data_IF_896501027502
#
_entry.id   IF_896501027502
#
_cell.length_a   1.000
_cell.length_b   1.000
_cell.length_c   1.000
_cell.angle_alpha   90.00
_cell.angle_beta   90.00
_cell.angle_gamma   90.00
#
_symmetry.space_group_name_H-M   'P 1'
#
loop_
_entity.id
_entity.type
_entity.pdbx_description
1 polymer ?
#
# COMPACT_ATOMS: atom_id res chain seq x y z
N UNK A 1 27.42 9.12 24.78
CA UNK A 1 28.57 8.66 23.91
C UNK A 1 29.72 8.17 24.92
N UNK A 2 30.65 9.78 24.78
CA UNK A 2 32.07 9.73 25.95
C UNK A 2 31.31 8.51 27.07
N UNK A 3 30.45 8.85 27.71
CA UNK A 3 29.88 8.21 29.47
C UNK A 3 29.96 6.42 28.98
N UNK A 4 29.13 5.68 28.07
CA UNK A 4 28.23 4.55 27.57
C UNK A 4 30.09 3.38 27.00
N UNK A 5 31.00 4.71 26.35
CA UNK A 5 32.25 4.19 26.35
C UNK A 5 32.96 3.88 26.92
N UNK A 6 32.94 4.01 28.09
CA UNK A 6 33.14 3.62 29.48
C UNK A 6 33.01 1.45 29.90
N UNK A 7 32.18 1.25 29.55
CA UNK A 7 31.68 0.14 29.96
C UNK A 7 30.96 -0.39 28.66
N UNK A 8 31.10 -0.39 27.65
CA UNK A 8 30.84 -0.79 26.30
C UNK A 8 31.55 -0.43 25.09
N UNK A 9 31.57 -1.52 23.98
CA UNK A 9 32.17 -1.28 22.85
C UNK A 9 31.99 -0.21 21.75
N UNK A 10 32.74 0.23 20.61
CA UNK A 10 32.45 1.28 19.81
C UNK A 10 30.84 0.62 19.21
N UNK A 11 30.99 -0.30 18.78
CA UNK A 11 29.89 -1.53 17.66
C UNK A 11 28.90 -1.28 18.64
N UNK A 12 28.89 -1.28 20.19
CA UNK A 12 27.46 -1.77 21.08
C UNK A 12 26.81 -0.09 21.14
N UNK A 13 27.75 0.80 21.41
CA UNK A 13 27.28 2.25 21.95
C UNK A 13 26.81 2.59 20.24
N UNK A 14 27.25 2.60 19.08
CA UNK A 14 26.75 2.50 18.16
C UNK A 14 25.36 2.25 17.72
N UNK A 15 25.20 0.36 18.01
CA UNK A 15 24.10 0.32 17.64
C UNK A 15 22.96 0.52 18.61
N UNK A 16 23.25 0.99 20.06
CA UNK A 16 22.32 1.92 20.96
C UNK A 16 21.97 2.51 20.52
N UNK A 17 22.79 3.61 19.97
CA UNK A 17 22.70 5.06 19.54
C UNK A 17 21.65 4.74 18.29
N UNK A 18 21.60 3.94 17.49
CA UNK A 18 21.29 3.64 16.20
C UNK A 18 19.14 3.26 16.58
N UNK A 19 19.55 2.33 17.30
CA UNK A 19 18.53 1.77 17.77
C UNK A 19 17.44 2.85 18.54
N UNK A 20 18.01 3.73 19.84
CA UNK A 20 17.45 4.58 19.81
C UNK A 20 17.02 5.71 18.66
N UNK A 21 17.24 5.64 18.15
CA UNK A 21 17.21 6.80 17.00
C UNK A 21 15.75 6.17 16.26
N UNK A 22 15.57 5.29 16.09
CA UNK A 22 14.77 4.06 15.19
C UNK A 22 13.32 4.37 16.14
N UNK A 23 13.84 4.06 17.38
CA UNK A 23 12.44 4.17 18.05
C UNK A 23 11.48 5.03 18.38
N UNK A 24 12.10 6.05 18.34
CA UNK A 24 11.57 7.66 18.05
C UNK A 24 10.93 7.87 16.44
N UNK A 25 11.55 7.27 15.43
CA UNK A 25 10.34 7.59 14.21
C UNK A 25 9.90 6.13 14.33
N UNK A 26 10.02 5.26 15.12
CA UNK A 26 8.97 4.01 14.85
C UNK A 26 7.30 4.42 15.39
N UNK A 27 7.84 5.52 16.71
CA UNK A 27 6.30 5.82 16.90
C UNK A 27 4.82 5.62 16.31
N UNK A 28 5.23 6.29 14.67
CA UNK A 28 4.12 6.90 14.01
C UNK A 28 3.55 5.55 12.90
N UNK A 29 4.83 4.56 13.42
CA UNK A 29 3.76 2.83 13.00
C UNK A 29 3.71 2.20 14.05
N UNK A 30 4.20 2.49 14.87
CA UNK A 30 3.89 1.54 16.17
C UNK A 30 3.52 1.57 17.26
N UNK A 31 3.29 3.12 17.82
CA UNK A 31 3.13 3.72 18.70
C UNK A 31 3.97 3.71 19.79
N UNK A 32 3.32 3.45 21.13
CA UNK A 32 4.26 3.44 22.56
C UNK A 32 5.13 2.30 22.30
N UNK A 33 4.37 1.08 21.52
CA UNK A 33 5.49 -0.23 21.72
C UNK A 33 6.64 0.23 20.94
N UNK A 34 7.00 1.47 20.02
CA UNK A 34 8.33 1.17 19.75
C UNK A 34 9.11 1.41 20.50
N UNK A 35 8.97 2.27 21.88
CA UNK A 35 9.81 2.14 22.32
C UNK A 35 10.79 0.78 23.03
N UNK A 36 9.85 -0.09 23.15
CA UNK A 36 10.37 -1.52 23.67
C UNK A 36 10.66 -2.41 22.01
N UNK A 37 10.34 -2.43 21.08
CA UNK A 37 10.86 -2.97 19.58
C UNK A 37 12.52 -2.85 18.96
N UNK A 38 12.59 -3.81 18.46
CA UNK A 38 13.79 -3.71 17.83
C UNK A 38 13.36 -3.49 16.12
N UNK A 39 14.45 -2.77 15.92
CA UNK A 39 14.35 -2.54 14.74
C UNK A 39 15.38 -2.30 13.52
N UNK A 40 15.67 -2.44 12.39
CA UNK A 40 16.54 -2.17 11.46
C UNK A 40 16.01 -0.65 10.28
N UNK A 41 17.12 0.52 10.28
CA UNK A 41 16.53 0.93 9.34
C UNK A 41 15.71 0.56 8.14
N UNK A 42 16.04 -0.41 7.18
CA UNK A 42 15.72 -0.98 6.08
C UNK A 42 13.99 -1.31 6.51
N UNK A 43 14.33 -2.06 7.71
CA UNK A 43 13.16 -2.68 8.02
C UNK A 43 11.93 -1.75 8.39
N UNK A 44 11.90 -0.51 9.33
CA UNK A 44 11.27 0.51 9.60
C UNK A 44 10.72 1.31 8.38
N UNK A 45 11.61 1.64 7.10
CA UNK A 45 11.39 2.39 6.13
C UNK A 45 10.13 1.43 5.52
N UNK A 46 10.37 0.51 5.17
CA UNK A 46 9.83 -1.09 4.36
C UNK A 46 8.55 -1.20 5.27
N UNK A 47 8.33 -0.96 6.42
CA UNK A 47 7.24 -1.48 7.12
C UNK A 47 5.73 -1.19 6.70
N UNK A 48 4.84 -2.11 6.63
CA UNK A 48 3.42 -1.72 6.26
C UNK A 48 2.98 -0.39 7.01
N UNK A 49 2.01 0.49 6.48
CA UNK A 49 0.97 1.43 6.92
C UNK A 49 0.45 1.20 8.29
N UNK A 50 0.35 1.22 9.53
CA UNK A 50 -0.26 0.96 10.44
C UNK A 50 -2.07 0.79 10.49
N UNK A 51 -2.41 1.54 9.45
CA UNK A 51 -4.39 1.03 9.15
C UNK A 51 -4.04 0.25 8.15
N UNK A 52 -3.21 -0.03 6.88
CA UNK A 52 -3.01 -0.71 6.38
C UNK A 52 -3.16 -2.00 6.73
N UNK A 53 -2.34 -2.45 7.72
CA UNK A 53 -1.92 -3.78 8.30
C UNK A 53 -2.66 -4.08 9.34
N UNK A 54 -3.38 -2.93 9.75
CA UNK A 54 -4.82 -3.62 10.73
C UNK A 54 -6.38 -3.57 9.80
N UNK A 55 -6.34 -3.50 8.85
CA UNK A 55 -7.33 -3.74 7.78
C UNK A 55 -6.51 -5.43 7.20
N UNK A 56 -5.91 -5.33 6.81
CA UNK A 56 -5.53 -6.58 6.30
C UNK A 56 -5.43 -8.10 7.83
N UNK A 57 -5.46 -7.52 8.93
CA UNK A 57 -5.31 -8.46 10.02
C UNK A 57 -6.78 -8.38 10.45
N UNK A 58 -8.10 -7.53 10.48
CA UNK A 58 -9.20 -7.48 10.56
C UNK A 58 -9.55 -8.90 9.25
N UNK A 59 -9.23 -9.27 8.67
CA UNK A 59 -9.64 -10.46 7.40
C UNK A 59 -9.20 -11.79 8.30
N UNK A 60 -8.13 -12.04 9.50
CA UNK A 60 -8.03 -13.16 10.09
C UNK A 60 -8.86 -13.42 11.34
N UNK A 61 -8.89 -14.67 11.79
CA UNK A 61 -9.86 -14.66 13.38
C UNK A 61 -8.88 -15.65 14.16
N UNK A 62 -8.87 -16.10 15.26
CA UNK A 62 -8.43 -17.18 16.20
C UNK A 62 -7.95 -18.56 15.15
N UNK A 63 -9.15 -18.63 14.87
CA UNK A 63 -8.54 -19.94 14.23
C UNK A 63 -8.23 -20.01 12.51
N UNK A 64 -7.73 -19.04 12.42
CA UNK A 64 -6.90 -18.74 11.15
C UNK A 64 -5.42 -18.79 11.40
N UNK A 65 -4.70 -19.88 10.13
CA UNK A 65 -3.15 -19.66 10.26
C UNK A 65 -2.77 -19.61 9.59
N UNK A 66 -1.37 -17.98 9.77
CA UNK A 66 -0.69 -17.18 9.15
C UNK A 66 0.46 -17.62 8.64
N UNK A 67 1.30 -17.59 7.77
CA UNK A 67 2.34 -17.86 7.09
C UNK A 67 2.82 -16.86 6.86
N UNK A 68 3.85 -16.39 7.30
CA UNK A 68 4.19 -14.60 6.93
C UNK A 68 5.75 -14.79 6.63
N UNK A 69 5.37 -14.93 4.90
CA UNK A 69 6.75 -15.34 4.32
C UNK A 69 8.13 -15.05 4.37
N UNK A 70 8.00 -13.76 4.88
CA UNK A 70 9.36 -12.93 4.71
C UNK A 70 8.91 -12.02 5.71
N UNK A 71 9.24 -11.65 6.92
CA UNK A 71 8.51 -11.45 7.95
C UNK A 71 9.19 -10.29 8.67
N UNK A 72 10.55 -10.03 8.16
CA UNK A 72 11.57 -9.15 8.78
C UNK A 72 11.25 -8.70 10.03
N UNK A 73 11.28 -7.73 10.62
CA UNK A 73 10.79 -7.87 11.94
C UNK A 73 10.05 -7.81 12.65
N UNK A 74 9.11 -9.08 11.79
CA UNK A 74 7.40 -9.01 11.86
C UNK A 74 6.47 -8.02 11.97
N UNK A 75 6.83 -7.09 11.35
CA UNK A 75 5.72 -6.11 11.42
C UNK A 75 4.04 -6.37 11.17
N UNK A 76 4.10 -6.89 9.96
CA UNK A 76 2.60 -7.62 9.68
C UNK A 76 2.30 -9.17 10.73
N UNK A 77 3.06 -9.97 10.90
CA UNK A 77 3.08 -10.97 12.01
C UNK A 77 2.45 -10.95 13.00
N UNK A 78 2.49 -9.17 13.69
CA UNK A 78 2.48 -9.11 15.03
C UNK A 78 0.87 -8.50 14.91
N UNK A 79 0.68 -8.03 13.65
CA UNK A 79 -0.65 -7.48 13.94
C UNK A 79 -1.79 -8.45 13.38
N UNK A 80 -1.45 -9.55 12.72
CA UNK A 80 -2.26 -10.85 12.77
C UNK A 80 -2.21 -11.70 14.34
N UNK A 81 -1.57 -11.74 14.61
CA UNK A 81 -1.20 -12.55 15.78
C UNK A 81 -2.23 -11.45 16.65
N UNK A 82 -1.99 -10.06 16.92
CA UNK A 82 -2.77 -9.43 17.17
C UNK A 82 -4.56 -9.42 17.28
N UNK A 83 -4.54 -9.90 15.60
CA UNK A 83 -5.88 -10.28 15.72
C UNK A 83 -6.86 -11.78 16.37
N UNK A 84 -5.54 -12.69 16.80
CA UNK A 84 -5.69 -13.59 17.21
C UNK A 84 -5.29 -14.52 16.49
N UNK A 85 -5.05 -14.86 15.23
CA UNK A 85 -4.44 -15.69 14.25
C UNK A 85 -2.63 -16.46 14.88
N UNK A 86 -3.29 -17.78 14.39
CA UNK A 86 -1.70 -18.60 14.69
C UNK A 86 -0.62 -18.22 13.83
N UNK A 87 0.50 -17.57 14.34
CA UNK A 87 1.37 -16.53 13.17
C UNK A 87 2.70 -17.40 13.14
N UNK A 88 3.14 -17.86 11.94
CA UNK A 88 4.38 -18.62 11.85
C UNK A 88 5.20 -17.71 10.74
N UNK A 89 6.24 -16.84 11.26
CA UNK A 89 6.78 -15.94 10.76
C UNK A 89 8.15 -16.65 9.93
N UNK A 90 8.12 -16.51 8.96
CA UNK A 90 9.99 -17.15 8.33
C UNK A 90 10.58 -15.83 7.46
N UNK A 91 11.66 -15.99 7.83
CA UNK A 91 12.88 -14.95 7.28
C UNK A 91 13.97 -15.46 7.12
N UNK A 92 14.92 -15.22 6.05
CA UNK A 92 16.36 -15.84 5.46
C UNK A 92 16.95 -15.19 6.64
N UNK A 93 17.34 -14.15 6.95
CA UNK A 93 17.49 -13.41 8.20
C UNK A 93 18.02 -14.01 9.70
N UNK A 94 18.83 -14.31 10.12
CA UNK A 94 18.46 -15.05 11.42
C UNK A 94 18.20 -13.61 12.64
N UNK A 95 18.77 -12.50 11.77
CA UNK A 95 19.07 -11.10 12.89
C UNK A 95 17.60 -10.76 13.07
N UNK A 96 16.81 -10.88 11.77
CA UNK A 96 15.30 -10.88 11.94
C UNK A 96 14.21 -11.18 12.38
N UNK A 97 14.61 -12.54 12.29
CA UNK A 97 13.74 -13.56 13.06
C UNK A 97 14.13 -13.04 14.43
N UNK A 98 15.40 -13.34 15.02
CA UNK A 98 15.66 -12.82 16.38
C UNK A 98 14.83 -11.50 16.80
N UNK A 99 15.02 -10.05 15.82
CA UNK A 99 14.03 -8.68 16.15
C UNK A 99 12.51 -9.08 16.03
N UNK A 100 11.99 -10.31 15.40
CA UNK A 100 10.53 -10.35 15.37
C UNK A 100 9.69 -11.50 16.14
N UNK A 101 10.82 -12.23 17.02
CA UNK A 101 10.78 -12.92 18.15
C UNK A 101 10.85 -11.96 19.46
N UNK A 102 11.86 -11.08 19.65
CA UNK A 102 11.93 -10.03 20.57
C UNK A 102 10.53 -9.29 20.50
N UNK A 103 10.37 -8.58 19.21
CA UNK A 103 9.27 -7.72 19.30
C UNK A 103 7.29 -8.04 19.74
N UNK A 104 7.49 -9.84 19.41
CA UNK A 104 6.35 -10.32 19.98
C UNK A 104 6.07 -10.53 21.01
N UNK A 105 7.57 -10.97 22.27
CA UNK A 105 7.46 -10.81 23.54
C UNK A 105 7.38 -9.87 24.55
N UNK A 106 7.71 -8.41 23.84
CA UNK A 106 7.34 -7.44 24.45
C UNK A 106 5.73 -6.69 23.82
N UNK A 107 5.27 -7.02 22.92
CA UNK A 107 4.25 -7.24 22.63
C UNK A 107 2.87 -7.92 23.64
N UNK A 108 3.57 -8.74 24.13
CA UNK A 108 2.59 -10.54 24.83
C UNK A 108 2.01 -11.00 23.68
N UNK A 109 2.16 -10.99 22.16
CA UNK A 109 1.87 -11.84 21.34
C UNK A 109 2.44 -12.98 21.21
N UNK A 110 1.52 -13.65 20.90
CA UNK A 110 1.83 -15.32 20.69
C UNK A 110 1.86 -15.93 18.92
N UNK A 111 3.07 -15.59 18.60
CA UNK A 111 3.60 -15.86 17.25
C UNK A 111 5.05 -16.29 17.48
N UNK A 112 5.46 -17.08 16.24
CA UNK A 112 6.38 -18.12 16.32
C UNK A 112 7.19 -17.86 14.95
N UNK A 113 8.62 -17.59 15.39
CA UNK A 113 9.42 -17.09 13.94
C UNK A 113 10.96 -17.77 13.60
N UNK A 114 10.90 -18.39 12.31
CA UNK A 114 12.06 -19.50 12.27
C UNK A 114 12.67 -19.01 11.03
N UNK A 115 14.05 -19.13 10.96
CA UNK A 115 14.90 -18.89 9.59
C UNK A 115 14.77 -20.12 8.69
N UNK A 116 14.14 -19.57 7.72
CA UNK A 116 14.33 -20.13 6.28
C UNK A 116 14.30 -19.75 5.05
N UNK A 117 14.65 -20.04 3.76
CA UNK A 117 15.04 -19.22 2.65
C UNK A 117 13.37 -20.25 1.85
N UNK A 118 11.96 -19.08 1.82
CA UNK A 118 10.72 -19.66 1.38
C UNK A 118 10.70 -19.95 -0.29
N UNK A 119 11.88 -19.33 -1.12
CA UNK A 119 12.76 -20.16 -2.18
C UNK A 119 13.09 -21.74 -2.72
N UNK A 120 13.33 -22.48 -1.62
CA UNK A 120 13.83 -23.83 -1.17
C UNK A 120 13.07 -24.56 -0.63
N UNK A 121 12.32 -23.93 0.46
CA UNK A 121 11.42 -24.48 1.27
C UNK A 121 10.26 -24.44 0.64
N UNK A 122 9.61 -24.59 0.07
CA UNK A 122 7.99 -24.45 -0.53
C UNK A 122 7.34 -25.44 0.33
N UNK A 123 7.96 -26.76 0.44
CA UNK A 123 7.33 -27.96 1.00
C UNK A 123 7.21 -27.53 2.54
N UNK A 124 7.42 -26.51 3.44
CA UNK A 124 7.36 -26.41 4.27
C UNK A 124 6.20 -25.64 4.92
N UNK A 125 5.81 -24.64 3.37
CA UNK A 125 3.93 -23.89 3.63
C UNK A 125 3.57 -25.17 3.48
N UNK A 126 3.81 -26.17 2.53
CA UNK A 126 2.29 -27.07 2.35
C UNK A 126 2.21 -27.97 3.40
N UNK A 127 3.32 -28.67 4.20
CA UNK A 127 3.12 -29.15 5.58
C UNK A 127 2.61 -28.44 6.61
N UNK A 128 2.33 -26.77 6.64
CA UNK A 128 1.99 -26.04 7.62
C UNK A 128 0.64 -26.14 7.22
N UNK A 129 0.09 -26.00 6.15
CA UNK A 129 -1.13 -25.96 5.38
C UNK A 129 -2.14 -24.36 6.15
N UNK A 130 -1.52 -23.55 5.90
CA UNK A 130 -1.84 -22.28 6.42
C UNK A 130 -3.14 -21.91 5.73
N UNK A 131 -4.38 -21.17 6.16
CA UNK A 131 -5.53 -20.69 5.82
C UNK A 131 -4.61 -19.31 4.72
N UNK A 132 -3.67 -18.96 5.33
CA UNK A 132 -3.57 -17.81 4.19
C UNK A 132 -2.09 -17.48 4.63
N UNK A 133 -1.09 -17.08 3.39
CA UNK A 133 0.30 -16.96 3.31
C UNK A 133 0.24 -15.27 2.65
N UNK A 134 0.79 -14.41 3.96
CA UNK A 134 1.47 -13.65 3.49
C UNK A 134 2.92 -13.19 2.90
N UNK A 135 3.06 -12.55 2.14
CA UNK A 135 4.37 -12.08 1.47
C UNK A 135 4.71 -10.32 1.01
N UNK A 136 5.99 -10.09 1.71
CA UNK A 136 6.24 -8.92 1.22
C UNK A 136 7.72 -9.19 1.26
N UNK A 137 8.04 -9.26 0.17
CA UNK A 137 9.55 -9.21 -0.49
C UNK A 137 10.25 -8.02 -0.79
N UNK A 138 11.57 -7.76 -0.26
CA UNK A 138 12.09 -6.90 -0.35
C UNK A 138 12.27 -6.04 -1.39
N UNK A 139 11.64 -5.11 -1.73
CA UNK A 139 11.40 -4.66 -3.44
C UNK A 139 12.91 -3.24 -3.44
N UNK A 140 13.45 -3.56 -2.54
CA UNK A 140 15.43 -2.54 -2.63
C UNK A 140 16.36 -3.08 -2.51
N UNK A 141 17.09 -2.66 -3.34
CA UNK A 141 18.85 -3.07 -3.98
C UNK A 141 19.63 -3.11 -2.64
N UNK A 142 20.24 -3.79 -2.52
CA UNK A 142 21.69 -3.44 -1.58
C UNK A 142 21.94 -2.00 -1.71
N UNK A 143 22.17 -1.55 -2.68
CA UNK A 143 22.11 -0.18 -2.70
C UNK A 143 21.37 0.92 -2.43
N UNK A 144 19.94 0.54 -1.80
CA UNK A 144 18.67 1.00 -1.51
C UNK A 144 18.13 1.41 -3.12
N UNK A 145 18.17 1.41 -4.06
CA UNK A 145 17.35 2.02 -5.21
C UNK A 145 16.48 1.10 -5.16
N UNK A 146 15.09 1.62 -5.98
CA UNK A 146 14.06 1.05 -6.06
C UNK A 146 13.58 0.12 -7.37
N UNK A 147 13.29 -1.04 -6.79
CA UNK A 147 13.17 -2.05 -7.68
C UNK A 147 12.06 -1.90 -8.13
N UNK A 148 11.33 -2.31 -9.51
CA UNK A 148 9.94 -1.97 -9.75
C UNK A 148 9.47 -3.12 -10.85
N UNK A 149 10.62 -4.04 -11.38
CA UNK A 149 10.46 -5.14 -11.81
C UNK A 149 9.69 -6.23 -10.60
N UNK A 150 8.74 -7.18 -10.95
CA UNK A 150 8.15 -7.84 -10.03
C UNK A 150 9.38 -9.06 -9.68
N UNK A 151 9.78 -9.73 -10.71
CA UNK A 151 10.88 -10.53 -10.08
C UNK A 151 12.08 -10.35 -10.21
N UNK A 152 12.25 -9.12 -9.83
CA UNK A 152 13.92 -8.33 -9.01
C UNK A 152 13.77 -8.11 -7.72
N UNK A 153 12.16 -8.66 -7.57
CA UNK A 153 12.06 -8.61 -5.73
C UNK A 153 12.91 -9.88 -4.90
N UNK A 154 12.92 -9.21 -4.32
CA UNK A 154 14.03 -10.20 -3.04
C UNK A 154 12.98 -11.18 -1.96
N UNK A 155 12.26 -12.33 -2.09
CA UNK A 155 12.43 -13.47 -3.38
C UNK A 155 11.65 -12.67 -4.71
N UNK A 156 11.97 -12.85 -5.54
CA UNK A 156 11.10 -12.67 -6.77
C UNK A 156 9.53 -12.75 -6.65
N UNK A 157 8.75 -12.37 -7.25
CA UNK A 157 7.44 -12.37 -7.29
C UNK A 157 6.77 -13.97 -7.27
N UNK A 158 7.81 -14.67 -8.83
CA UNK A 158 7.19 -15.82 -9.25
C UNK A 158 7.75 -17.13 -7.69
N UNK A 159 8.26 -16.77 -6.82
CA UNK A 159 8.40 -17.83 -5.90
C UNK A 159 6.88 -18.18 -5.32
N UNK A 160 5.72 -17.34 -5.45
CA UNK A 160 4.42 -18.08 -5.17
C UNK A 160 3.88 -18.97 -5.81
N UNK A 161 4.40 -19.20 -7.18
CA UNK A 161 3.76 -20.05 -7.93
C UNK A 161 4.52 -21.79 -7.58
N UNK A 162 5.16 -22.01 -6.44
CA UNK A 162 6.00 -23.12 -5.42
C UNK A 162 4.77 -23.19 -4.30
N UNK A 163 4.22 -22.24 -4.36
CA UNK A 163 3.17 -22.73 -2.83
C UNK A 163 1.53 -22.80 -3.54
N UNK A 164 1.30 -22.44 -4.58
CA UNK A 164 -0.02 -23.18 -5.41
C UNK A 164 -1.19 -22.73 -4.55
N UNK A 165 -1.89 -23.61 -4.61
CA UNK A 165 -2.95 -23.63 -3.54
C UNK A 165 -3.10 -24.26 -2.34
N UNK A 166 -1.89 -23.88 -1.98
CA UNK A 166 -1.69 -24.15 -0.12
C UNK A 166 -2.56 -23.11 0.73
N UNK A 167 -2.90 -22.24 0.69
CA UNK A 167 -4.00 -21.05 0.98
C UNK A 167 -4.26 -19.80 0.15
N UNK A 168 -4.93 -19.17 0.96
CA UNK A 168 -5.02 -17.73 0.41
C UNK A 168 -4.01 -16.92 0.16
N UNK A 169 -3.24 -16.15 -1.05
CA UNK A 169 -2.06 -15.63 -0.77
C UNK A 169 -2.07 -14.40 -1.14
N UNK A 170 -1.30 -13.81 -0.19
CA UNK A 170 -1.71 -11.63 -0.08
C UNK A 170 -0.63 -11.52 -0.07
N UNK A 171 -0.25 -10.42 -1.49
CA UNK A 171 1.29 -10.13 -1.53
C UNK A 171 1.17 -8.56 -1.13
N UNK A 172 2.47 -8.43 -0.35
CA UNK A 172 1.99 -6.78 -0.47
C UNK A 172 3.44 -6.30 -1.53
N UNK A 173 3.01 -5.12 -2.57
CA UNK A 173 3.83 -4.62 -3.44
C UNK A 173 3.85 -2.94 -3.83
N UNK A 174 4.24 -2.81 -4.63
CA UNK A 174 4.99 -1.60 -4.65
C UNK A 174 3.78 -0.76 -5.37
N UNK A 175 3.03 0.50 -4.76
CA UNK A 175 1.94 1.20 -5.60
C UNK A 175 2.37 1.64 -6.48
N UNK A 176 3.24 1.44 -7.05
CA UNK A 176 3.81 1.80 -8.90
C UNK A 176 3.41 0.21 -9.39
N UNK A 177 3.45 -0.79 -9.27
CA UNK A 177 3.20 -2.33 -9.62
C UNK A 177 2.57 -1.92 -11.22
N UNK A 178 3.05 -2.39 -12.03
CA UNK A 178 2.56 -2.30 -13.31
C UNK A 178 1.48 -3.47 -13.64
N UNK A 179 0.19 -3.59 -13.83
CA UNK A 179 -0.25 -5.00 -13.63
C UNK A 179 -0.05 -5.94 -15.25
N UNK A 180 0.49 -5.60 -15.78
CA UNK A 180 0.96 -6.12 -17.09
C UNK A 180 1.64 -7.38 -16.24
N UNK A 181 2.75 -7.07 -15.31
CA UNK A 181 3.28 -7.95 -14.39
C UNK A 181 2.92 -9.15 -13.71
N UNK A 182 1.49 -8.48 -13.57
CA UNK A 182 0.51 -9.78 -12.71
C UNK A 182 -0.58 -10.29 -13.28
N UNK A 183 -0.45 -10.05 -14.75
CA UNK A 183 -1.37 -10.65 -15.49
C UNK A 183 -1.06 -12.64 -15.85
N UNK A 184 -0.06 -12.84 -15.33
CA UNK A 184 0.38 -14.08 -15.84
C UNK A 184 0.12 -14.98 -14.51
N UNK A 185 -0.81 -14.41 -13.38
CA UNK A 185 -0.83 -15.33 -12.43
C UNK A 185 -2.82 -14.81 -12.48
N UNK A 186 -3.46 -15.88 -12.09
CA UNK A 186 -4.67 -16.32 -12.75
C UNK A 186 -5.45 -16.08 -11.32
N UNK A 187 -6.54 -15.34 -11.35
CA UNK A 187 -7.57 -14.98 -10.31
C UNK A 187 -7.12 -13.65 -9.64
N UNK A 188 -6.56 -12.97 -10.15
CA UNK A 188 -5.65 -11.50 -9.28
C UNK A 188 -7.10 -10.61 -9.20
N UNK A 189 -6.82 -10.56 -7.71
CA UNK A 189 -7.63 -9.08 -7.43
C UNK A 189 -6.06 -8.47 -6.78
N UNK A 190 -6.10 -7.06 -7.38
CA UNK A 190 -5.20 -6.24 -6.80
C UNK A 190 -6.22 -4.81 -5.88
N UNK A 191 -5.87 -4.63 -4.66
CA UNK A 191 -6.58 -3.51 -3.90
C UNK A 191 -5.29 -2.63 -3.88
N UNK A 192 -5.98 -1.37 -4.58
CA UNK A 192 -4.80 0.01 -4.05
C UNK A 192 -5.34 0.51 -2.91
N UNK A 193 -4.54 1.18 -1.77
CA UNK A 193 -4.40 1.30 -1.11
C UNK A 193 -4.13 2.71 -0.63
N UNK A 194 -4.96 3.97 -0.29
CA UNK A 194 -4.57 4.82 0.08
C UNK A 194 -4.98 5.42 1.22
N UNK A 195 -3.82 6.35 2.09
CA UNK A 195 -3.77 6.88 3.13
C UNK A 195 -3.92 8.28 3.30
N UNK A 196 -5.09 8.86 3.75
CA UNK A 196 -5.22 10.46 3.96
C UNK A 196 -4.61 10.88 2.10
N UNK A 197 -5.45 10.07 0.89
CA UNK A 197 -4.93 10.42 -0.03
C UNK A 197 -3.60 10.73 -0.33
N UNK A 198 -2.85 9.56 0.37
CA UNK A 198 -1.41 9.41 -0.57
C UNK A 198 -1.37 7.93 -0.61
N UNK A 199 -0.92 7.17 -1.60
CA UNK A 199 -0.88 6.21 -2.19
C UNK A 199 0.07 5.03 -1.55
N UNK A 200 -0.53 4.18 -1.06
CA UNK A 200 0.73 3.51 0.03
C UNK A 200 1.41 2.19 -0.23
N UNK A 201 0.12 1.49 -1.27
CA UNK A 201 0.80 -0.03 -1.37
C UNK A 201 -0.37 -0.57 -2.06
N UNK A 202 0.31 -1.11 -3.13
CA UNK A 202 -0.63 -2.33 -3.40
C UNK A 202 -0.73 -3.57 -2.82
N UNK A 203 -2.02 -4.09 -2.70
CA UNK A 203 -2.50 -5.32 -2.51
C UNK A 203 -3.24 -6.67 -2.93
N UNK A 204 -1.90 -7.86 -3.83
CA UNK A 204 -2.47 -8.51 -4.15
C UNK A 204 -3.06 -9.82 -3.52
N UNK A 205 -3.90 -10.18 -4.47
CA UNK A 205 -4.84 -11.17 -3.64
C UNK A 205 -5.21 -12.81 -4.66
N UNK A 206 -4.88 -13.75 -4.65
CA UNK A 206 -4.69 -14.85 -5.00
C UNK A 206 -5.35 -16.30 -3.89
N UNK A 207 -7.12 -16.14 -4.52
CA UNK A 207 -7.57 -16.97 -3.62
C UNK A 207 -7.18 -18.77 -3.84
N UNK A 208 -7.58 -18.94 -2.54
CA UNK A 208 -6.96 -21.09 -2.80
C UNK A 208 -8.16 -21.55 -4.03
N UNK A 209 -8.80 -21.42 -4.42
CA UNK A 209 -9.42 -21.90 -5.38
C UNK A 209 -9.64 -21.14 -6.49
N UNK A 210 -9.49 -21.42 -7.62
CA UNK A 210 -9.35 -21.29 -9.26
C UNK A 210 -10.74 -21.04 -9.13
N UNK A 211 -11.47 -19.80 -9.02
CA UNK A 211 -12.60 -19.36 -9.17
C UNK A 211 -12.44 -18.91 -10.64
N UNK A 212 -12.92 -19.70 -11.52
CA UNK A 212 -13.31 -19.21 -12.99
C UNK A 212 -13.21 -17.80 -13.87
N UNK A 213 -13.20 -16.85 -13.44
CA UNK A 213 -12.47 -15.45 -13.79
C UNK A 213 -11.13 -15.93 -14.49
N UNK A 214 -10.84 -16.04 -15.41
CA UNK A 214 -9.22 -15.34 -15.53
C UNK A 214 -9.11 -14.56 -16.00
N UNK A 215 -9.08 -13.21 -14.89
CA UNK A 215 -8.77 -11.82 -14.50
C UNK A 215 -8.51 -10.90 -13.84
N UNK A 216 -7.94 -9.95 -14.15
CA UNK A 216 -7.47 -9.53 -13.14
C UNK A 216 -8.59 -8.01 -12.83
N UNK A 217 -8.88 -8.01 -11.38
CA UNK A 217 -9.58 -6.83 -10.93
C UNK A 217 -8.57 -6.20 -10.34
N UNK A 218 -9.56 -4.96 -10.09
CA UNK A 218 -8.40 -3.55 -9.32
C UNK A 218 -9.99 -3.39 -8.62
N UNK A 219 -9.43 -2.94 -6.99
CA UNK A 219 -10.12 -2.20 -6.19
C UNK A 219 -9.53 -1.25 -5.70
N UNK A 220 -9.93 -0.14 -5.09
CA UNK A 220 -9.02 1.03 -4.21
C UNK A 220 -9.96 0.89 -2.76
N UNK A 221 -9.10 0.79 -1.64
CA UNK A 221 -9.54 0.96 -0.08
C UNK A 221 -8.79 2.27 0.36
N UNK A 222 -9.60 2.96 0.91
CA UNK A 222 -8.93 4.74 1.41
C UNK A 222 -9.28 4.63 3.17
N UNK A 223 -8.23 4.95 3.57
CA UNK A 223 -8.14 5.41 5.05
C UNK A 223 -8.13 6.80 5.01
N UNK A 224 -9.44 7.44 5.92
CA UNK A 224 -9.02 8.96 6.12
C UNK A 224 -10.03 8.65 6.99
N UNK A 225 -9.51 10.29 8.11
CA UNK A 225 -10.37 10.39 9.54
C UNK A 225 -11.01 9.26 10.20
N UNK A 226 -10.61 8.66 10.42
CA UNK A 226 -10.45 7.16 11.25
C UNK A 226 -11.82 6.17 10.58
N UNK A 227 -12.30 6.37 9.46
CA UNK A 227 -13.21 5.91 7.96
C UNK A 227 -11.93 4.47 7.47
N UNK A 228 -12.62 3.34 7.04
CA UNK A 228 -12.48 2.65 6.08
C UNK A 228 -13.01 3.00 4.84
N UNK A 229 -13.07 3.16 3.66
CA UNK A 229 -13.46 3.11 2.22
C UNK A 229 -13.45 2.10 1.39
N UNK A 230 -13.69 1.24 1.31
CA UNK A 230 -13.59 0.25 0.40
C UNK A 230 -14.36 0.68 -1.15
N UNK A 231 -13.82 0.42 -2.49
CA UNK A 231 -14.73 0.68 -4.14
C UNK A 231 -14.22 -0.99 -5.03
N UNK A 232 -15.32 -1.31 -4.68
CA UNK A 232 -14.98 -2.08 -5.86
C UNK A 232 -15.96 -1.32 -7.29
N UNK A 233 -15.32 -2.29 -8.51
CA UNK A 233 -15.46 -1.63 -9.63
C UNK A 233 -16.80 -1.99 -9.62
N UNK A 234 -18.14 -1.31 -10.49
CA UNK A 234 -19.38 -1.03 -11.27
C UNK A 234 -19.67 -1.04 -12.41
N UNK A 235 -20.22 -2.48 -12.66
CA UNK A 235 -20.39 -2.96 -13.86
C UNK A 235 -21.27 -1.60 -14.52
N UNK A 236 -21.10 -1.26 -16.31
CA UNK A 236 -21.79 -0.42 -16.57
C UNK A 236 -21.54 0.88 -16.55
N UNK A 237 -20.73 1.37 -16.01
CA UNK A 237 -20.25 2.57 -15.52
C UNK A 237 -19.52 3.64 -16.61
N UNK A 238 -20.53 3.45 -17.39
CA UNK A 238 -19.79 4.60 -18.79
C UNK A 238 -20.01 6.05 -18.71
N UNK A 239 -19.58 6.74 -19.18
CA UNK A 239 -19.80 8.31 -18.68
C UNK A 239 -19.05 9.07 -19.80
N UNK A 240 -19.84 10.34 -20.35
CA UNK A 240 -19.53 10.65 -21.60
C UNK A 240 -18.14 11.40 -21.48
N UNK A 241 -17.79 12.55 -22.15
CA UNK A 241 -16.41 12.91 -21.95
C UNK A 241 -17.01 14.32 -22.74
N UNK A 242 -16.87 15.28 -22.13
CA UNK A 242 -17.24 16.62 -22.20
C UNK A 242 -16.29 17.95 -21.46
N UNK A 243 -17.06 19.04 -21.82
CA UNK A 243 -16.26 20.46 -21.04
C UNK A 243 -16.26 20.54 -19.74
N UNK A 244 -15.37 21.17 -19.14
CA UNK A 244 -15.56 21.40 -17.67
C UNK A 244 -17.36 22.27 -17.29
N UNK A 245 -17.61 21.83 -16.37
CA UNK A 245 -18.49 22.11 -15.48
C UNK A 245 -18.13 22.75 -14.13
N UNK A 246 -19.23 22.88 -13.00
CA UNK A 246 -19.57 23.59 -11.96
C UNK A 246 -17.86 22.89 -11.41
N UNK A 247 -17.80 22.01 -11.19
CA UNK A 247 -16.98 21.62 -10.47
C UNK A 247 -15.45 20.88 -11.17
N UNK A 248 -14.48 20.96 -11.32
CA UNK A 248 -13.40 20.09 -11.08
C UNK A 248 -12.96 18.88 -10.17
N UNK A 249 -12.94 17.79 -10.31
CA UNK A 249 -12.50 16.87 -9.40
C UNK A 249 -11.18 15.63 -9.85
N UNK A 250 -10.65 15.88 -8.96
CA UNK A 250 -9.46 14.52 -8.37
C UNK A 250 -9.56 13.59 -7.82
N UNK A 251 -9.92 12.58 -8.27
CA UNK A 251 -10.10 10.68 -7.73
C UNK A 251 -8.77 11.25 -6.93
N UNK A 252 -9.14 10.25 -5.77
CA UNK A 252 -8.27 9.46 -4.76
C UNK A 252 -7.12 9.03 -5.95
N UNK A 253 -5.78 8.97 -5.52
CA UNK A 253 -4.46 8.19 -6.14
C UNK A 253 -5.13 6.42 -6.16
N UNK A 254 -5.68 5.74 -5.12
CA UNK A 254 -6.18 4.54 -5.70
C UNK A 254 -6.90 4.35 -6.31
N UNK A 255 -8.19 5.04 -6.33
CA UNK A 255 -9.11 4.69 -8.05
C UNK A 255 -7.98 5.14 -8.91
N UNK A 256 -7.46 6.00 -9.26
CA UNK A 256 -6.79 6.41 -10.57
C UNK A 256 -5.58 5.27 -11.06
N UNK A 257 -5.08 4.50 -9.69
CA UNK A 257 -4.39 3.81 -10.51
C UNK A 257 -5.13 1.94 -10.32
N UNK A 258 -6.45 2.22 -9.78
CA UNK A 258 -7.49 0.75 -10.05
C UNK A 258 -7.99 1.19 -11.47
N UNK A 259 -7.96 2.13 -11.62
CA UNK A 259 -8.68 2.56 -13.31
C UNK A 259 -10.06 2.77 -13.02
N UNK A 260 -10.45 3.40 -11.58
CA UNK A 260 -11.44 3.78 -11.46
C UNK A 260 -12.62 5.27 -11.66
N UNK A 261 -11.30 5.62 -12.22
CA UNK A 261 -12.06 7.51 -12.50
C UNK A 261 -13.46 7.18 -13.17
N UNK A 262 -13.98 6.28 -14.00
CA UNK A 262 -15.24 6.47 -14.77
C UNK A 262 -16.43 5.90 -13.58
N UNK A 263 -15.90 4.75 -13.12
CA UNK A 263 -16.68 4.81 -11.70
C UNK A 263 -16.99 5.37 -10.80
N UNK A 264 -16.08 6.25 -10.74
CA UNK A 264 -16.17 7.58 -9.01
C UNK A 264 -16.89 8.65 -9.98
N UNK A 265 -17.00 9.15 -11.30
CA UNK A 265 -17.20 10.59 -12.31
C UNK A 265 -18.67 9.88 -12.29
N UNK A 266 -19.42 8.39 -12.71
CA UNK A 266 -20.40 8.24 -12.68
C UNK A 266 -21.52 8.48 -11.54
N UNK A 267 -20.79 7.70 -10.67
CA UNK A 267 -21.27 8.15 -9.22
C UNK A 267 -21.59 10.03 -8.82
N UNK A 268 -20.86 10.35 -9.63
CA UNK A 268 -21.16 12.17 -9.14
C UNK A 268 -22.07 12.50 -9.97
N UNK A 269 -22.70 11.63 -10.90
CA UNK A 269 -23.53 12.44 -11.81
C UNK A 269 -22.66 13.41 -12.69
N UNK A 270 -21.29 12.78 -13.20
CA UNK A 270 -20.32 14.03 -13.73
C UNK A 270 -19.69 13.51 -15.06
N UNK A 271 -18.84 14.17 -15.14
CA UNK A 271 -17.95 13.41 -17.29
C UNK A 271 -16.37 13.48 -16.73
N UNK A 272 -16.16 12.51 -17.90
CA UNK A 272 -14.89 12.87 -18.24
C UNK A 272 -14.28 13.76 -18.78
N UNK A 273 -13.18 14.56 -18.86
CA UNK A 273 -12.44 15.77 -19.53
C UNK A 273 -11.51 15.44 -20.26
N UNK A 274 -11.32 14.39 -20.29
CA UNK A 274 -10.62 13.00 -21.25
C UNK A 274 -10.35 11.57 -21.08
N UNK A 275 -10.47 11.21 -22.05
CA UNK A 275 -10.02 9.23 -22.30
C UNK A 275 -9.38 8.51 -20.92
N UNK A 276 -7.85 9.89 -20.70
CA UNK A 276 -6.87 9.39 -20.33
C UNK A 276 -6.39 10.15 -18.85
N UNK A 277 -6.87 11.31 -19.21
CA UNK A 277 -6.68 12.56 -17.71
C UNK A 277 -7.64 12.16 -16.76
N UNK A 278 -6.58 11.29 -15.47
CA UNK A 278 -7.42 11.55 -14.33
C UNK A 278 -7.66 12.49 -13.67
N UNK A 279 -9.02 12.95 -14.20
CA UNK A 279 -9.64 14.10 -13.72
C UNK A 279 -11.59 13.71 -14.17
N UNK A 280 -12.24 14.53 -13.50
CA UNK A 280 -13.89 14.57 -13.83
C UNK A 280 -14.18 15.74 -13.71
N UNK A 281 -15.19 16.22 -13.89
CA UNK A 281 -16.03 17.13 -13.25
C UNK A 281 -17.84 16.79 -13.53
N UNK A 282 -18.61 17.32 -12.51
CA UNK A 282 -19.54 17.80 -12.12
C UNK A 282 -20.44 19.21 -12.01
N UNK A 283 -21.79 18.81 -11.88
CA UNK A 283 -22.21 20.22 -11.76
C UNK A 283 -22.79 20.59 -10.47
N UNK A 284 -22.42 19.79 -9.49
CA UNK A 284 -23.11 19.23 -7.88
C UNK A 284 -22.01 18.57 -7.29
N UNK A 285 -21.84 18.40 -6.29
CA UNK A 285 -20.95 17.90 -5.44
C UNK A 285 -21.60 17.08 -4.36
N UNK A 286 -21.82 15.82 -4.41
CA UNK A 286 -22.82 14.90 -3.76
C UNK A 286 -22.27 15.42 -2.11
N UNK A 287 -23.83 15.05 -1.78
CA UNK A 287 -23.80 15.11 -0.64
C UNK A 287 -23.61 13.98 0.54
N UNK A 288 -23.43 13.15 -0.10
CA UNK A 288 -22.67 11.70 0.62
C UNK A 288 -21.18 12.14 1.31
N UNK A 289 -21.27 12.47 2.09
CA UNK A 289 -20.02 12.51 2.92
C UNK A 289 -18.65 11.39 2.36
N UNK A 290 -18.89 10.52 2.34
CA UNK A 290 -18.15 9.03 1.73
C UNK A 290 -17.71 9.05 0.65
N UNK A 291 -18.46 9.63 -0.29
CA UNK A 291 -18.06 9.82 -1.83
C UNK A 291 -17.24 11.00 -1.80
N UNK A 292 -17.35 12.16 -1.52
CA UNK A 292 -16.45 13.29 -1.11
C UNK A 292 -15.62 13.08 -0.36
N UNK A 293 -14.89 11.87 0.21
CA UNK A 293 -13.39 11.68 0.84
C UNK A 293 -12.69 10.90 -0.56
N UNK A 294 -13.27 9.94 -1.13
CA UNK A 294 -12.63 9.68 -2.89
C UNK A 294 -12.31 11.09 -3.69
N UNK A 295 -12.44 12.27 -2.78
CA UNK A 295 -11.99 13.03 -4.39
C UNK A 295 -11.95 14.22 -3.19
N UNK A 296 -10.35 15.43 -4.16
CA UNK A 296 -10.19 16.95 -3.94
C UNK A 296 -11.40 17.37 -5.28
N UNK A 297 -11.85 18.21 -4.66
CA UNK A 297 -13.01 18.84 -5.71
C UNK A 297 -12.42 20.75 -5.57
N UNK A 298 -12.70 21.35 -6.38
CA UNK A 298 -12.79 22.65 -6.84
C UNK A 298 -13.69 23.30 -7.98
N UNK A 299 -14.34 24.44 -6.89
CA UNK A 299 -14.85 24.97 -7.95
C UNK A 299 -14.75 25.54 -9.53
N UNK A 300 -14.85 25.39 -10.44
CA UNK A 300 -14.66 25.30 -12.07
C UNK A 300 -15.08 27.53 -11.88
N UNK A 301 -14.03 28.48 -12.07
CA UNK A 301 -14.42 29.59 -12.34
C UNK A 301 -14.58 29.99 -13.83
N UNK A 302 -13.37 29.36 -14.37
CA UNK A 302 -14.00 30.07 -15.94
C UNK A 302 -12.83 28.65 -16.76
N UNK A 303 -12.57 28.26 -17.89
CA UNK A 303 -12.00 27.11 -18.38
C UNK A 303 -12.06 27.75 -20.22
N UNK A 304 -10.62 27.48 -20.49
CA UNK A 304 -9.90 27.99 -21.62
C UNK A 304 -9.05 26.95 -22.37
N UNK A 305 -9.00 26.49 -23.95
CA UNK A 305 -8.11 26.18 -24.81
C UNK A 305 -6.70 26.94 -24.05
N UNK A 306 -5.15 25.84 -24.01
CA UNK A 306 -4.42 26.15 -23.35
C UNK A 306 -3.50 26.93 -24.27
N UNK A 307 -3.56 28.28 -23.58
CA UNK A 307 -2.66 29.27 -24.43
C UNK A 307 -2.20 30.07 -23.07
N UNK A 308 -0.67 29.92 -22.74
CA UNK A 308 0.08 31.09 -21.78
C UNK A 308 -0.17 32.68 -21.68
N UNK A 309 -0.26 32.88 -23.43
CA UNK A 309 -1.12 34.12 -23.39
C UNK A 309 -2.18 35.04 -22.71
N UNK A 310 -3.23 34.04 -23.66
CA UNK A 310 -4.36 33.90 -22.52
C UNK A 310 -4.64 33.89 -21.11
N UNK A 311 -4.16 32.99 -20.75
CA UNK A 311 -4.17 32.23 -19.60
C UNK A 311 -3.66 33.91 -18.35
N UNK A 312 -2.10 34.55 -18.64
CA UNK A 312 -1.63 35.55 -18.28
C UNK A 312 -2.88 36.83 -18.31
N UNK A 313 -3.26 36.74 -19.64
CA UNK A 313 -4.33 38.31 -20.00
C UNK A 313 -5.50 37.81 -18.92
N UNK A 314 -6.09 36.76 -18.60
CA UNK A 314 -7.30 36.35 -17.66
C UNK A 314 -7.03 36.44 -16.63
N UNK A 315 -5.65 36.27 -15.87
CA UNK A 315 -5.19 36.19 -14.57
C UNK A 315 -5.21 38.08 -14.43
N UNK A 316 -4.35 38.77 -14.91
CA UNK A 316 -4.47 40.24 -14.82
C UNK A 316 -5.64 40.68 -15.07
N UNK A 317 -6.77 40.75 -16.21
CA UNK A 317 -7.99 41.06 -15.86
C UNK A 317 -8.94 40.92 -14.40
N UNK A 318 -8.39 39.73 -14.14
CA UNK A 318 -9.12 39.29 -13.16
C UNK A 318 -8.79 39.60 -11.41
N UNK A 319 -7.07 40.02 -11.44
CA UNK A 319 -6.14 40.65 -10.48
C UNK A 319 -5.53 39.66 -9.63
N UNK A 320 -5.58 38.05 -10.53
CA UNK A 320 -4.99 37.09 -9.74
C UNK A 320 -3.34 37.08 -10.01
N UNK A 321 -3.04 37.28 -8.61
CA UNK A 321 -1.26 37.63 -8.14
C UNK A 321 -0.51 36.41 -8.22
N UNK A 322 -1.11 35.61 -7.56
CA UNK A 322 -0.30 34.06 -7.31
C UNK A 322 -1.27 33.08 -7.56
N UNK A 323 -0.84 32.17 -8.20
CA UNK A 323 -1.28 31.01 -9.31
C UNK A 323 -0.44 29.19 -8.59
N UNK A 324 -1.44 28.58 -7.80
CA UNK A 324 -1.15 26.99 -7.86
C UNK A 324 -0.92 26.14 -9.11
N UNK A 325 0.00 25.84 -10.18
CA UNK A 325 -0.25 25.32 -11.42
C UNK A 325 -0.14 23.61 -11.25
N UNK A 326 -1.54 23.28 -11.05
CA UNK A 326 -1.65 21.56 -11.38
C UNK A 326 -1.52 21.52 -12.95
N UNK A 327 -0.74 20.12 -13.26
CA UNK A 327 -0.29 19.78 -14.60
C UNK A 327 -0.85 18.45 -14.83
N UNK A 328 -1.55 18.04 -15.35
CA UNK A 328 -1.47 16.17 -16.14
C UNK A 328 -1.32 16.23 -17.53
N UNK A 329 -1.10 15.32 -18.64
CA UNK A 329 -1.12 15.23 -19.52
C UNK A 329 -0.79 16.29 -20.55
N UNK A 330 -0.05 16.62 -20.34
CA UNK A 330 0.64 17.82 -21.40
C UNK A 330 2.65 17.31 -21.41
N UNK A 331 3.18 18.09 -22.16
CA UNK A 331 4.92 18.20 -22.25
C UNK A 331 5.19 19.51 -22.39
N UNK A 332 4.55 20.60 -21.59
CA UNK A 332 4.96 22.20 -21.70
C UNK A 332 5.64 22.07 -20.21
N UNK A 333 6.83 22.54 -20.01
CA UNK A 333 7.66 22.15 -18.76
C UNK A 333 7.08 23.98 -18.46
#
# INVERSE_FOLDING_TARGET
ITMLRKDFSARQVSAALEMARLRLKAVDKFGDAAARMFFSRSALEQASDPLIRRWRASRVDAMHRVIDACCGIGADSLAFAAAGADVLGLDIDPVRVEMAQHNAAQLGLRARFDVSDVTTDAQLIHVAAPDTIFFDPARRGADGARIFDVERYQPPLSTLLHWGDAGLIVVKLSPGVQLEQLRRYRSVFVTFCSVSGDLKEAVLTLPRARSGGDGLCCEAVLFDQGRVLEWERQPGAAVSIGTPQAYLCEPDPALIRAGLVQDIAARCNGALLDETIAYFTCDALSTDPDLRLWMKAWRARDWMPFNVRRIREYCRQHGIGALTVKRRGTAVT
#
